data_IF_078477150152
#
_entry.id   IF_078477150152
#
_cell.length_a   1.000
_cell.length_b   1.000
_cell.length_c   1.000
_cell.angle_alpha   90.00
_cell.angle_beta   90.00
_cell.angle_gamma   90.00
#
_symmetry.space_group_name_H-M   'P 1'
#
loop_
_entity.id
_entity.type
_entity.pdbx_description
1 polymer ?
#
# COMPACT_ATOMS: atom_id res chain seq x y z
N UNK A 1 -7.97 -13.27 5.35
CA UNK A 1 -7.86 -11.73 4.47
C UNK A 1 -7.26 -10.94 5.17
N UNK A 2 -6.40 -10.46 4.35
CA UNK A 2 -5.44 -9.00 5.04
C UNK A 2 -5.65 -8.06 5.25
N UNK A 3 -5.87 -7.48 6.51
CA UNK A 3 -6.32 -5.81 6.63
C UNK A 3 -4.94 -5.22 6.41
N UNK A 4 -4.60 -4.66 5.60
CA UNK A 4 -3.73 -3.88 5.37
C UNK A 4 -4.03 -2.25 5.15
N UNK A 5 -3.55 -1.37 6.21
CA UNK A 5 -3.68 0.48 6.08
C UNK A 5 -2.45 -0.02 5.80
N UNK A 6 -2.36 1.66 4.77
CA UNK A 6 -0.97 2.21 3.83
C UNK A 6 -1.70 3.60 4.55
N UNK A 7 -0.91 4.25 5.15
CA UNK A 7 -0.64 5.58 5.24
C UNK A 7 0.09 6.32 3.95
N UNK A 8 0.36 7.51 3.54
CA UNK A 8 0.94 7.84 2.42
C UNK A 8 0.96 9.53 2.68
N UNK A 9 2.35 10.45 2.94
CA UNK A 9 2.33 11.41 3.35
C UNK A 9 3.05 12.10 2.33
N UNK A 10 2.37 12.84 1.44
CA UNK A 10 2.74 14.19 0.29
C UNK A 10 2.70 15.16 0.63
N UNK A 11 3.42 16.03 -0.51
CA UNK A 11 3.64 17.20 0.13
C UNK A 11 2.33 18.25 0.48
N UNK A 12 2.32 18.02 1.43
CA UNK A 12 0.76 19.48 1.98
C UNK A 12 -0.60 17.94 2.27
N UNK A 13 0.07 17.11 2.04
CA UNK A 13 -1.43 15.91 1.98
C UNK A 13 -1.04 14.72 2.30
N UNK A 14 -2.21 14.17 2.92
CA UNK A 14 -1.78 12.89 3.81
C UNK A 14 -3.25 11.93 3.60
N UNK A 15 -3.22 10.47 3.01
CA UNK A 15 -4.51 9.66 3.56
C UNK A 15 -3.97 8.62 3.60
N UNK A 16 -4.60 7.67 3.99
CA UNK A 16 -4.91 5.92 4.52
C UNK A 16 -5.40 5.61 3.40
N UNK A 17 -4.81 4.29 3.19
CA UNK A 17 -5.69 3.30 2.11
C UNK A 17 -5.80 2.02 2.38
N UNK A 18 -6.84 1.53 1.93
CA UNK A 18 -7.09 0.10 2.54
C UNK A 18 -6.73 -0.90 1.12
N UNK A 19 -6.06 -1.23 0.63
CA UNK A 19 -6.21 -2.24 -0.38
C UNK A 19 -7.55 -3.12 -0.46
N UNK A 20 -7.84 -3.20 -1.20
CA UNK A 20 -9.01 -4.22 -2.01
C UNK A 20 -8.42 -5.44 -2.44
N UNK A 21 -9.48 -6.63 -2.25
CA UNK A 21 -8.93 -7.75 -2.91
C UNK A 21 -8.48 -7.53 -4.35
N UNK A 22 -9.32 -6.58 -5.40
CA UNK A 22 -8.89 -6.43 -6.80
C UNK A 22 -7.59 -5.90 -7.18
N UNK A 23 -7.35 -4.46 -5.76
CA UNK A 23 -6.05 -4.17 -5.61
C UNK A 23 -4.81 -5.21 -5.79
N UNK A 24 -4.79 -5.94 -4.88
CA UNK A 24 -4.26 -6.88 -4.20
C UNK A 24 -3.66 -7.73 -5.52
N UNK A 25 -4.94 -8.37 -6.24
CA UNK A 25 -4.99 -9.43 -7.47
C UNK A 25 -4.11 -8.07 -8.92
N UNK A 26 -4.55 -7.09 -8.74
CA UNK A 26 -3.15 -6.54 -9.78
C UNK A 26 -1.82 -6.35 -9.33
N UNK A 27 -1.51 -6.25 -7.95
CA UNK A 27 -0.45 -6.42 -7.72
C UNK A 27 0.41 -7.47 -8.18
N UNK A 28 0.08 -8.69 -7.18
CA UNK A 28 0.31 -9.84 -7.93
C UNK A 28 0.29 -9.97 -9.75
N UNK A 29 -0.61 -9.89 -10.19
CA UNK A 29 -0.15 -9.54 -11.81
C UNK A 29 0.91 -8.70 -12.48
N UNK A 30 0.92 -7.46 -11.83
CA UNK A 30 2.22 -6.41 -11.96
C UNK A 30 3.47 -6.70 -11.45
N UNK A 31 4.06 -7.43 -10.19
CA UNK A 31 5.45 -7.76 -10.02
C UNK A 31 5.25 -9.27 -9.92
N UNK A 32 4.15 -10.22 -10.13
CA UNK A 32 4.59 -11.43 -10.61
C UNK A 32 5.33 -12.18 -9.06
N UNK A 33 4.24 -11.16 -8.01
CA UNK A 33 4.64 -12.11 -6.31
C UNK A 33 3.48 -12.36 -6.27
N UNK A 34 3.39 -13.35 -5.04
CA UNK A 34 2.30 -13.98 -4.25
C UNK A 34 1.83 -12.93 -3.23
N UNK A 35 1.07 -12.63 -2.90
CA UNK A 35 0.35 -11.98 -1.83
C UNK A 35 1.17 -12.29 -0.47
N UNK A 36 1.47 -13.40 -0.56
CA UNK A 36 1.86 -13.35 0.90
C UNK A 36 3.59 -13.31 0.54
N UNK A 37 4.12 -12.96 0.18
CA UNK A 37 5.35 -11.69 0.16
C UNK A 37 4.58 -10.63 1.56
N UNK A 38 3.78 -10.22 1.20
CA UNK A 38 3.33 -9.29 2.35
C UNK A 38 3.41 -9.73 4.11
N UNK A 39 2.73 -11.36 4.28
CA UNK A 39 3.32 -11.85 5.75
C UNK A 39 4.58 -12.25 5.43
N UNK A 40 5.35 -12.20 4.42
CA UNK A 40 6.89 -12.92 4.83
C UNK A 40 7.90 -11.80 4.57
N UNK A 41 7.77 -10.35 5.12
CA UNK A 41 7.92 -9.32 5.15
C UNK A 41 9.35 -8.82 3.89
N UNK A 42 8.96 -9.79 2.92
CA UNK A 42 10.04 -9.53 1.87
C UNK A 42 9.22 -8.63 0.96
N UNK A 43 8.35 -7.31 1.01
CA UNK A 43 8.63 -6.46 0.19
C UNK A 43 9.32 -5.34 -0.05
N UNK A 44 9.72 -5.05 -1.46
CA UNK A 44 10.08 -3.39 -1.31
C UNK A 44 9.35 -2.44 -0.89
N UNK A 45 10.11 -1.24 -0.74
CA UNK A 45 9.02 -0.08 -0.56
C UNK A 45 8.36 0.29 -1.97
N UNK A 46 9.07 -0.10 -3.07
CA UNK A 46 8.68 0.00 -4.18
C UNK A 46 6.77 -0.57 -4.27
N UNK A 47 6.82 -1.72 -3.72
CA UNK A 47 5.91 -2.62 -3.99
C UNK A 47 4.70 -1.61 -2.83
N UNK A 48 4.93 -1.53 -1.71
CA UNK A 48 3.90 -0.67 -1.05
C UNK A 48 3.46 0.72 -1.59
N UNK A 49 4.36 0.91 -2.22
CA UNK A 49 4.28 2.90 -2.77
C UNK A 49 2.63 2.38 -3.87
N UNK A 50 3.18 1.50 -4.49
CA UNK A 50 2.27 0.92 -5.23
C UNK A 50 1.11 0.74 -5.06
N UNK A 51 1.19 -0.17 -4.34
CA UNK A 51 -0.42 -0.45 -3.64
C UNK A 51 -0.89 0.58 -3.26
N UNK A 52 -0.26 1.77 -2.35
CA UNK A 52 -1.14 2.70 -2.15
C UNK A 52 -1.32 3.51 -3.69
N UNK A 53 -0.82 3.69 -4.11
CA UNK A 53 -0.80 4.48 -5.76
C UNK A 53 -2.01 3.95 -6.26
N UNK A 54 -1.91 2.59 -6.45
CA UNK A 54 -3.34 2.31 -7.25
C UNK A 54 -4.42 1.93 -6.58
N UNK A 55 -4.56 1.91 -5.03
CA UNK A 55 -6.03 2.02 -4.15
C UNK A 55 -6.25 3.36 -4.31
N UNK A 56 -5.38 4.00 -4.50
CA UNK A 56 -6.15 5.78 -4.34
C UNK A 56 -7.00 5.78 -5.88
N UNK A 57 -6.07 5.51 -7.38
CA UNK A 57 -6.53 5.30 -8.49
C UNK A 57 -8.07 4.71 -8.04
N UNK A 58 -8.20 3.41 -7.88
CA UNK A 58 -9.33 2.67 -7.42
C UNK A 58 -10.47 3.47 -6.58
N UNK A 59 -10.24 3.93 -5.46
CA UNK A 59 -10.86 5.09 -5.01
C UNK A 59 -11.44 6.51 -5.59
N UNK A 60 -10.65 6.68 -6.79
CA UNK A 60 -11.30 7.72 -7.62
C UNK A 60 -10.25 9.20 -7.53
N UNK A 61 -9.37 8.49 -6.39
CA UNK A 61 -8.65 10.16 -6.63
C UNK A 61 -7.55 10.51 -7.10
N UNK A 62 -7.44 11.80 -7.44
CA UNK A 62 -6.58 12.31 -8.72
C UNK A 62 -4.96 11.74 -8.14
N UNK A 63 -4.31 11.01 -9.10
CA UNK A 63 -2.84 10.80 -8.49
C UNK A 63 -2.12 11.07 -9.75
N UNK A 64 -1.00 11.12 -9.87
CA UNK A 64 -0.16 11.66 -10.94
C UNK A 64 0.16 10.05 -11.68
N UNK A 65 1.24 9.82 -12.76
CA UNK A 65 1.70 8.84 -12.93
C UNK A 65 2.76 8.13 -11.99
N UNK A 66 2.85 7.10 -11.68
CA UNK A 66 3.20 6.35 -10.59
C UNK A 66 4.93 6.93 -10.36
N UNK A 67 5.64 7.19 -11.68
CA UNK A 67 6.52 7.89 -11.19
C UNK A 67 6.91 9.16 -10.76
N UNK A 68 6.18 10.21 -10.90
CA UNK A 68 5.94 11.15 -10.14
C UNK A 68 5.40 11.23 -8.70
N UNK A 69 4.75 10.02 -8.64
CA UNK A 69 3.81 9.65 -7.49
C UNK A 69 5.00 9.63 -6.43
N UNK A 70 5.96 8.85 -7.19
CA UNK A 70 7.29 8.30 -5.81
C UNK A 70 7.75 9.36 -5.11
N UNK A 71 7.81 10.46 -6.58
CA UNK A 71 8.80 11.63 -5.98
C UNK A 71 8.14 12.44 -5.08
N UNK A 72 7.05 12.14 -5.26
CA UNK A 72 6.21 13.10 -4.37
C UNK A 72 6.00 12.88 -2.63
N UNK A 73 6.20 10.89 -2.67
CA UNK A 73 5.82 11.04 -1.47
C UNK A 73 6.45 10.89 -0.60
N UNK A 74 6.69 11.68 0.67
CA UNK A 74 7.56 12.14 2.17
C UNK A 74 7.95 10.71 3.05
N UNK A 75 6.71 10.17 3.05
CA UNK A 75 6.78 8.98 4.37
C UNK A 75 5.18 8.23 3.74
N UNK A 76 5.96 6.81 4.29
CA UNK A 76 4.88 5.47 4.13
C UNK A 76 5.25 5.02 5.51
N UNK A 77 3.85 4.75 6.08
CA UNK A 77 4.02 3.66 6.84
C UNK A 77 2.85 2.70 6.36
N UNK A 78 3.18 1.38 7.14
CA UNK A 78 2.06 0.40 6.77
C UNK A 78 1.87 0.06 7.98
N UNK A 79 0.55 -0.38 8.39
CA UNK A 79 -0.18 -0.87 9.77
C UNK A 79 -0.92 -1.76 8.95
N UNK A 80 -0.72 -3.05 9.65
CA UNK A 80 -1.51 -4.41 9.54
C UNK A 80 -2.56 -4.65 10.82
N UNK A 81 -3.50 -4.86 11.06
CA UNK A 81 -4.47 -4.81 11.88
C UNK A 81 -4.71 -5.90 12.37
N UNK A 82 -4.21 -7.13 11.32
CA UNK A 82 -4.22 -8.50 12.07
C UNK A 82 -3.31 -8.63 13.19
N UNK A 83 -2.52 -8.08 13.14
CA UNK A 83 -1.48 -8.24 14.34
C UNK A 83 -1.53 -7.55 15.40
N UNK A 84 -2.22 -6.79 16.22
CA UNK A 84 -2.15 -5.85 17.21
C UNK A 84 -2.61 -7.02 18.31
N UNK A 85 -3.17 -7.91 18.50
CA UNK A 85 -3.68 -8.19 19.16
C UNK A 85 -2.56 -8.81 19.84
N UNK A 86 -1.29 -9.28 19.28
CA UNK A 86 -0.66 -9.91 19.58
C UNK A 86 0.92 -8.97 20.46
N UNK A 87 0.46 -7.90 19.56
CA UNK A 87 1.68 -6.81 20.54
C UNK A 87 0.54 -6.07 21.96
N UNK A 88 -0.32 -6.15 22.22
CA UNK A 88 -0.96 -5.48 23.02
C UNK A 88 -0.99 -6.61 24.16
N UNK A 89 0.06 -7.58 24.30
CA UNK A 89 -0.15 -8.44 25.32
C UNK A 89 1.08 -8.06 26.08
#
# INVERSE_FOLDING_TARGET
MIDLNIRVDLDGDSWTVKPSIGTFVKFERHFKLSIQALSNGSLALEHLVWLAWEQARHEGKTVPPFDQFIEQVENLEMDNETTPLADTA
#
